data_IF_446804045544
#
_entry.id   IF_446804045544
#
_cell.length_a   1.000
_cell.length_b   1.000
_cell.length_c   1.000
_cell.angle_alpha   90.00
_cell.angle_beta   90.00
_cell.angle_gamma   90.00
#
_symmetry.space_group_name_H-M   'P 1'
#
loop_
_entity.id
_entity.type
_entity.pdbx_description
1 polymer ?
#
# COMPACT_ATOMS: atom_id res chain seq x y z
N UNK A 1 -8.53 -16.39 -20.04
CA UNK A 1 -9.52 -15.31 -19.22
C UNK A 1 -9.31 -15.17 -18.27
N UNK A 2 -8.54 -13.82 -17.52
CA UNK A 2 -8.44 -14.11 -16.47
C UNK A 2 -9.48 -12.69 -15.74
N UNK A 3 -10.24 -12.10 -16.07
CA UNK A 3 -11.06 -11.26 -15.56
C UNK A 3 -11.76 -12.13 -14.60
N UNK A 4 -11.78 -11.83 -13.45
CA UNK A 4 -12.75 -12.43 -12.34
C UNK A 4 -14.06 -11.71 -12.85
N UNK A 5 -15.48 -12.65 -12.10
CA UNK A 5 -16.44 -11.75 -12.33
C UNK A 5 -17.04 -10.31 -12.02
N UNK A 6 -16.17 -10.01 -10.95
CA UNK A 6 -16.84 -9.08 -10.22
C UNK A 6 -15.99 -7.95 -9.78
N UNK A 7 -15.32 -6.67 -10.94
CA UNK A 7 -14.76 -5.75 -10.19
C UNK A 7 -13.67 -6.11 -9.62
N UNK A 8 -12.64 -4.99 -8.72
CA UNK A 8 -11.63 -5.37 -8.15
C UNK A 8 -11.80 -5.50 -6.47
N UNK A 9 -12.73 -6.57 -6.51
CA UNK A 9 -13.33 -6.85 -4.51
C UNK A 9 -12.64 -8.30 -4.50
N UNK A 10 -11.85 -8.82 -4.77
CA UNK A 10 -11.13 -9.77 -4.33
C UNK A 10 -9.34 -10.09 -3.98
N UNK A 11 -9.37 -10.84 -2.60
CA UNK A 11 -7.71 -11.05 -2.67
C UNK A 11 -6.69 -11.53 -3.48
N UNK A 12 -7.12 -11.56 -4.85
CA UNK A 12 -6.37 -12.14 -5.64
C UNK A 12 -5.23 -11.41 -6.36
N UNK A 13 -3.84 -11.72 -6.91
CA UNK A 13 -2.91 -11.23 -7.10
C UNK A 13 -3.41 -10.15 -8.64
N UNK A 14 -4.49 -10.78 -9.44
CA UNK A 14 -5.23 -10.11 -10.44
C UNK A 14 -5.55 -8.48 -10.23
N UNK A 15 -6.19 -8.83 -8.73
CA UNK A 15 -7.03 -8.05 -8.08
C UNK A 15 -6.03 -6.55 -7.40
N UNK A 16 -4.96 -7.22 -6.48
CA UNK A 16 -4.35 -5.86 -5.27
C UNK A 16 -2.85 -6.11 -6.21
N UNK A 17 -2.32 -7.00 -6.48
CA UNK A 17 -0.46 -6.57 -7.44
C UNK A 17 -1.45 -5.45 -8.17
N UNK A 18 -0.31 -4.82 -8.00
CA UNK A 18 -0.01 -3.29 -9.35
C UNK A 18 1.04 -2.88 -9.50
N UNK A 19 1.60 -2.36 -10.66
CA UNK A 19 3.19 -2.02 -11.25
C UNK A 19 3.60 -0.78 -10.35
N UNK A 20 4.80 -1.08 -9.53
CA UNK A 20 5.31 0.32 -9.25
C UNK A 20 6.66 0.79 -9.54
N UNK A 21 7.23 1.68 -10.56
CA UNK A 21 8.37 2.56 -10.63
C UNK A 21 8.79 3.62 -9.51
N UNK A 22 10.01 3.65 -9.34
CA UNK A 22 9.70 5.03 -8.84
C UNK A 22 11.52 5.26 -9.14
N UNK A 23 11.85 6.66 -10.00
CA UNK A 23 12.76 6.86 -9.81
C UNK A 23 12.79 8.28 -9.53
N UNK A 24 14.35 8.78 -9.74
CA UNK A 24 14.92 10.00 -8.69
C UNK A 24 15.97 10.42 -8.63
N UNK A 25 16.37 11.47 -8.22
CA UNK A 25 18.26 11.90 -8.31
C UNK A 25 18.42 10.98 -6.48
N UNK A 26 19.84 10.34 -6.57
CA UNK A 26 20.39 9.33 -6.09
C UNK A 26 19.70 7.83 -5.96
N UNK A 27 18.61 7.52 -6.74
CA UNK A 27 18.10 5.88 -6.57
C UNK A 27 18.65 5.53 -7.64
N UNK A 28 18.96 3.85 -7.22
CA UNK A 28 19.96 3.18 -7.81
C UNK A 28 18.73 2.60 -9.15
N UNK A 29 20.08 2.73 -10.36
CA UNK A 29 19.33 2.36 -11.59
C UNK A 29 19.00 0.80 -12.00
N UNK A 30 18.56 0.31 -12.61
CA UNK A 30 18.38 -0.83 -12.95
C UNK A 30 17.79 -1.83 -11.42
N UNK A 31 17.23 -1.55 -10.22
CA UNK A 31 17.18 -2.10 -9.56
C UNK A 31 15.79 -2.81 -9.21
N UNK A 32 15.87 -4.15 -9.23
CA UNK A 32 14.43 -4.65 -8.62
C UNK A 32 14.44 -5.04 -7.23
N UNK A 33 13.11 -4.79 -6.83
CA UNK A 33 13.06 -5.56 -5.64
C UNK A 33 11.58 -6.58 -5.56
N UNK A 34 12.07 -7.80 -5.00
CA UNK A 34 11.26 -8.56 -5.20
C UNK A 34 10.53 -9.32 -3.92
N UNK A 35 10.71 -8.49 -2.60
CA UNK A 35 9.88 -8.59 -1.44
C UNK A 35 8.34 -7.69 -1.44
N UNK A 36 7.95 -7.75 -0.80
CA UNK A 36 6.39 -8.00 -0.81
C UNK A 36 6.26 -6.36 -0.41
N UNK A 37 5.78 -5.25 -1.50
CA UNK A 37 5.25 -3.86 -1.07
C UNK A 37 4.23 -4.08 -1.05
N UNK A 38 3.78 -3.14 -0.21
CA UNK A 38 2.59 -2.38 -0.02
C UNK A 38 2.14 -0.55 -0.38
N UNK A 39 0.99 0.20 -0.81
CA UNK A 39 0.58 1.01 -0.94
C UNK A 39 1.42 2.19 0.17
N UNK A 40 0.58 1.58 1.36
CA UNK A 40 1.30 2.48 2.87
C UNK A 40 2.32 3.09 2.77
N UNK A 41 4.15 1.86 1.99
CA UNK A 41 5.10 2.07 1.95
C UNK A 41 5.21 3.42 1.55
N UNK A 42 4.45 3.97 0.45
CA UNK A 42 4.63 5.04 -0.61
C UNK A 42 5.30 5.98 0.42
N UNK A 43 4.52 6.52 1.82
CA UNK A 43 4.11 7.42 2.52
C UNK A 43 5.84 7.77 3.36
N UNK A 44 6.01 6.60 3.38
CA UNK A 44 7.43 6.59 4.38
C UNK A 44 8.66 6.16 3.57
N UNK A 45 8.11 6.36 2.29
CA UNK A 45 9.46 6.20 1.13
C UNK A 45 9.51 7.54 0.12
N UNK A 46 8.42 8.45 0.55
CA UNK A 46 8.73 9.58 -0.07
C UNK A 46 9.12 10.76 1.14
N UNK A 47 8.82 10.39 2.47
CA UNK A 47 9.52 11.60 3.59
C UNK A 47 10.95 11.31 3.80
N UNK A 48 11.38 9.64 3.53
CA UNK A 48 12.80 9.44 3.33
C UNK A 48 13.05 10.38 1.94
N UNK A 49 12.53 10.66 0.94
CA UNK A 49 12.97 11.13 0.36
C UNK A 49 13.44 12.81 0.01
N UNK A 50 12.10 13.08 1.19
CA UNK A 50 12.06 14.69 1.57
C UNK A 50 13.11 14.55 2.51
N UNK A 51 13.86 13.90 3.18
CA UNK A 51 14.53 14.64 4.06
C UNK A 51 14.16 14.22 5.80
N UNK A 52 12.89 14.08 6.00
CA UNK A 52 11.83 14.05 6.95
C UNK A 52 11.20 13.02 7.72
N UNK A 53 10.77 12.98 8.87
CA UNK A 53 10.11 12.04 9.44
C UNK A 53 8.69 12.18 9.94
N UNK A 54 8.12 11.15 9.82
CA UNK A 54 7.11 10.90 10.74
C UNK A 54 5.81 10.00 11.00
N UNK A 55 5.46 9.39 11.83
CA UNK A 55 4.55 8.38 12.07
C UNK A 55 3.98 7.72 11.18
N UNK A 56 4.44 6.42 10.87
CA UNK A 56 3.76 5.52 9.11
C UNK A 56 3.71 4.14 9.79
N UNK A 57 2.56 3.47 9.25
CA UNK A 57 2.55 2.01 9.18
C UNK A 57 3.56 1.06 7.99
N UNK A 58 3.99 1.95 7.41
CA UNK A 58 4.29 1.70 6.06
C UNK A 58 6.04 1.94 6.24
N UNK A 59 6.96 1.05 5.86
CA UNK A 59 8.89 1.47 5.45
C UNK A 59 8.80 1.82 4.21
N UNK A 60 10.02 2.74 4.14
CA UNK A 60 10.62 2.93 2.52
C UNK A 60 11.29 1.61 2.26
N UNK A 61 10.92 2.11 0.99
CA UNK A 61 11.18 1.11 -0.04
C UNK A 61 12.57 1.18 -0.71
N UNK A 62 13.24 2.57 -0.32
CA UNK A 62 14.45 2.66 -0.52
C UNK A 62 15.67 1.76 0.46
N UNK A 63 15.07 1.38 1.48
CA UNK A 63 15.87 0.82 2.84
C UNK A 63 16.00 -0.66 2.06
N UNK A 64 17.37 -0.87 2.13
CA UNK A 64 18.11 -1.91 1.39
C UNK A 64 18.07 -3.36 2.22
N UNK A 65 17.19 -3.17 3.36
CA UNK A 65 16.71 -4.25 4.35
C UNK A 65 15.48 -4.79 4.52
N UNK A 66 14.42 -4.64 3.37
CA UNK A 66 13.00 -5.15 3.15
C UNK A 66 13.57 -6.65 3.04
N UNK A 67 12.64 -7.46 4.29
CA UNK A 67 12.77 -8.86 4.30
C UNK A 67 11.75 -9.57 2.95
N UNK A 68 12.61 -10.49 2.04
CA UNK A 68 11.46 -10.74 1.15
C UNK A 68 10.10 -11.86 1.86
N UNK A 69 10.38 -12.25 2.67
CA UNK A 69 8.86 -12.72 3.87
C UNK A 69 8.08 -12.34 4.28
N UNK A 70 8.46 -10.53 4.06
CA UNK A 70 7.38 -9.65 4.81
C UNK A 70 5.94 -9.63 4.69
N UNK A 71 5.24 -9.68 5.78
CA UNK A 71 3.81 -10.24 5.84
C UNK A 71 3.50 -8.25 5.06
N UNK A 72 2.37 -8.48 4.29
CA UNK A 72 1.38 -7.22 3.54
C UNK A 72 -0.09 -7.35 4.63
N UNK A 73 -0.57 -6.42 4.83
CA UNK A 73 -1.95 -6.89 5.77
C UNK A 73 -2.74 -5.71 4.45
N UNK A 74 -3.60 -6.88 3.80
CA UNK A 74 -4.95 -6.68 2.74
C UNK A 74 -6.58 -6.70 3.66
N UNK A 75 -7.02 -5.42 4.01
CA UNK A 75 -8.55 -5.59 3.92
C UNK A 75 -9.37 -4.69 3.26
N UNK A 76 -10.83 -5.77 2.89
CA UNK A 76 -11.86 -5.32 2.65
C UNK A 76 -13.24 -5.28 2.92
N UNK A 77 -13.55 -4.18 2.82
CA UNK A 77 -14.89 -3.94 3.60
C UNK A 77 -15.68 -3.67 2.75
N UNK A 78 -16.21 -4.91 2.27
CA UNK A 78 -17.34 -4.74 1.54
C UNK A 78 -18.92 -4.55 1.08
N UNK A 79 -19.95 -4.44 0.32
CA UNK A 79 -21.16 -4.29 0.43
C UNK A 79 -22.02 -4.75 1.23
N UNK A 80 -21.98 -5.49 2.49
CA UNK A 80 -22.41 -6.22 3.10
C UNK A 80 -22.25 -6.05 4.54
N UNK A 81 -21.36 -4.78 5.02
CA UNK A 81 -21.16 -4.25 6.36
C UNK A 81 -22.88 -3.76 6.78
N UNK A 82 -23.16 -4.16 7.99
CA UNK A 82 -23.93 -4.05 8.65
C UNK A 82 -24.40 -2.68 9.80
N UNK A 83 -23.07 -2.09 9.23
CA UNK A 83 -23.32 -0.49 10.01
C UNK A 83 -22.27 0.06 9.47
N UNK A 84 -21.69 1.47 9.07
CA UNK A 84 -20.96 2.47 9.00
C UNK A 84 -19.57 1.56 9.41
N UNK A 85 -18.45 1.34 8.51
CA UNK A 85 -17.41 1.08 9.48
C UNK A 85 -16.09 1.85 10.15
N UNK A 86 -16.15 1.60 11.51
CA UNK A 86 -15.60 2.69 12.33
C UNK A 86 -14.13 1.70 12.49
N UNK A 87 -12.91 2.37 11.69
CA UNK A 87 -11.83 2.02 12.02
C UNK A 87 -10.95 2.32 12.93
N UNK A 88 -11.41 3.34 14.08
CA UNK A 88 -11.35 4.16 15.07
C UNK A 88 -9.96 5.10 14.32
N UNK A 89 -10.16 5.60 13.54
CA UNK A 89 -9.60 6.43 12.50
C UNK A 89 -10.24 8.02 12.89
N UNK A 90 -9.44 8.97 13.17
CA UNK A 90 -10.10 10.40 13.24
C UNK A 90 -10.82 10.76 11.50
N UNK A 91 -10.88 10.15 10.51
CA UNK A 91 -11.37 9.93 9.22
C UNK A 91 -12.43 9.27 8.91
N UNK A 92 -12.83 8.27 10.08
CA UNK A 92 -14.32 7.74 10.16
C UNK A 92 -15.40 8.71 10.22
N UNK A 93 -15.33 9.75 10.41
CA UNK A 93 -16.16 11.23 11.04
C UNK A 93 -16.13 12.20 9.27
N UNK A 94 -15.10 11.83 8.55
CA UNK A 94 -14.92 12.80 7.72
C UNK A 94 -15.67 12.86 6.49
N UNK A 95 -16.59 13.70 6.40
CA UNK A 95 -17.67 13.84 5.73
C UNK A 95 -17.25 13.63 4.07
N UNK A 96 -16.53 13.73 3.62
CA UNK A 96 -15.89 13.99 2.41
C UNK A 96 -15.18 12.58 1.82
N UNK A 97 -14.96 11.71 2.81
CA UNK A 97 -14.35 10.48 2.62
C UNK A 97 -15.54 9.01 2.87
N UNK A 98 -16.82 9.60 2.65
CA UNK A 98 -17.84 9.16 2.32
C UNK A 98 -18.33 8.61 0.85
#
# INVERSE_FOLDING_TARGET
QFGMPKDKRQPYETDIRVPLLIRGPGISQGIQIDAPVSSVDLFSTILEMGGTADVSDGMSVLSKNISNDRTVLLEYRGEHSTGTPTTGCPSDRDLNLA
#
